data_IF_741447775492
#
_entry.id   IF_741447775492
#
_cell.length_a   1.000
_cell.length_b   1.000
_cell.length_c   1.000
_cell.angle_alpha   90.00
_cell.angle_beta   90.00
_cell.angle_gamma   90.00
#
_symmetry.space_group_name_H-M   'P 1'
#
loop_
_entity.id
_entity.type
_entity.pdbx_description
1 polymer ?
#
# COMPACT_ATOMS: atom_id res chain seq x y z
N UNK A 1 9.97 -9.28 19.92
CA UNK A 1 9.30 -10.02 18.53
C UNK A 1 9.51 -8.20 18.16
N UNK A 2 9.70 -7.63 16.72
CA UNK A 2 9.71 -6.46 16.21
C UNK A 2 8.33 -6.35 15.62
N UNK A 3 7.87 -5.13 15.61
CA UNK A 3 6.85 -4.79 14.88
C UNK A 3 6.69 -4.62 13.66
N UNK A 4 5.75 -4.96 12.87
CA UNK A 4 5.27 -4.78 11.15
C UNK A 4 5.19 -3.29 11.32
N UNK A 5 6.12 -2.49 10.37
CA UNK A 5 5.99 -1.11 10.13
C UNK A 5 5.06 -0.92 8.63
N UNK A 6 4.45 -0.38 8.74
CA UNK A 6 3.53 0.19 7.61
C UNK A 6 3.56 1.42 7.00
N UNK A 7 3.74 1.85 5.76
CA UNK A 7 4.17 3.19 5.29
C UNK A 7 2.64 3.16 4.44
N UNK A 8 2.20 4.88 4.90
CA UNK A 8 1.06 5.20 4.32
C UNK A 8 1.28 6.20 3.47
N UNK A 9 1.09 6.33 1.99
CA UNK A 9 1.29 7.12 1.19
C UNK A 9 -0.02 7.82 0.19
N UNK A 10 -0.28 8.68 1.18
CA UNK A 10 -1.40 9.55 0.71
C UNK A 10 -1.78 11.19 0.09
N UNK A 11 -1.64 11.59 -0.98
CA UNK A 11 -1.38 13.21 -0.52
C UNK A 11 -2.70 14.27 -0.13
N UNK A 12 -3.67 13.26 0.54
CA UNK A 12 -4.77 13.81 1.33
C UNK A 12 -4.27 13.60 2.91
N UNK A 13 -3.86 14.80 3.55
CA UNK A 13 -3.70 14.80 4.39
C UNK A 13 -4.46 14.35 5.74
N UNK A 14 -5.85 14.95 5.57
CA UNK A 14 -6.91 14.07 6.37
C UNK A 14 -6.95 12.73 6.13
N UNK A 15 -6.87 11.57 5.19
CA UNK A 15 -7.29 10.36 4.85
C UNK A 15 -5.88 9.74 5.41
N UNK A 16 -4.53 10.88 5.00
CA UNK A 16 -3.38 9.96 5.36
C UNK A 16 -3.30 9.67 7.44
N UNK A 17 -3.59 11.01 7.81
CA UNK A 17 -3.56 10.79 9.33
C UNK A 17 -4.64 10.21 10.20
N UNK A 18 -5.99 9.93 9.24
CA UNK A 18 -6.86 8.66 10.01
C UNK A 18 -5.93 7.74 9.37
N UNK A 19 -5.95 7.06 8.29
CA UNK A 19 -5.13 5.76 8.03
C UNK A 19 -3.83 5.01 8.86
N UNK A 20 -3.13 6.62 9.59
CA UNK A 20 -2.31 6.27 10.09
C UNK A 20 -2.20 6.04 11.72
N UNK A 21 -3.13 7.04 11.88
CA UNK A 21 -4.03 6.33 13.61
C UNK A 21 -4.13 5.65 13.58
N UNK A 22 -4.97 4.30 13.05
CA UNK A 22 -5.63 3.66 12.75
C UNK A 22 -4.71 2.24 12.62
N UNK A 23 -4.27 2.53 11.85
CA UNK A 23 -2.67 1.54 11.75
C UNK A 23 -1.88 1.26 12.91
N UNK A 24 -1.75 2.63 13.30
CA UNK A 24 -0.68 2.38 14.65
C UNK A 24 -1.09 1.66 16.26
N UNK A 25 -2.58 1.13 16.22
CA UNK A 25 -3.02 0.17 16.72
C UNK A 25 -2.36 -1.26 16.66
N UNK A 26 -1.65 -1.49 15.51
CA UNK A 26 -0.93 -3.15 15.29
C UNK A 26 -0.18 -2.69 14.41
N UNK A 27 0.64 -1.45 14.12
CA UNK A 27 2.36 -1.36 13.37
C UNK A 27 2.48 -0.16 13.70
N UNK A 28 4.15 -0.28 13.18
CA UNK A 28 4.64 1.10 13.59
C UNK A 28 4.50 2.32 12.14
N UNK A 29 3.96 3.22 12.10
CA UNK A 29 3.77 3.46 11.05
C UNK A 29 4.20 5.36 10.19
N UNK A 30 4.67 4.86 9.11
CA UNK A 30 5.44 6.19 8.75
C UNK A 30 4.53 6.66 7.59
N UNK A 31 4.56 8.14 7.39
CA UNK A 31 3.59 8.97 6.44
C UNK A 31 4.45 9.50 5.31
N UNK A 32 4.27 9.39 3.72
CA UNK A 32 4.66 10.32 2.63
C UNK A 32 3.29 10.69 2.00
N UNK A 33 3.17 12.01 1.58
CA UNK A 33 2.39 12.45 0.86
C UNK A 33 2.35 12.65 -0.17
N UNK A 34 3.32 11.95 -1.17
CA UNK A 34 3.72 11.80 -2.73
C UNK A 34 3.99 10.89 -2.33
N UNK A 35 4.52 9.84 -4.12
CA UNK A 35 5.54 9.06 -4.82
C UNK A 35 6.93 8.83 -4.45
N UNK A 36 7.56 10.69 -4.60
CA UNK A 36 9.12 10.15 -4.35
C UNK A 36 9.21 10.29 -2.98
N UNK A 37 8.28 11.05 -1.55
CA UNK A 37 8.75 11.20 -1.00
C UNK A 37 8.96 9.18 -0.39
N UNK A 38 7.79 8.97 -0.29
CA UNK A 38 7.76 7.67 -0.32
C UNK A 38 8.44 6.61 -1.01
N UNK A 39 9.37 6.77 -1.77
CA UNK A 39 10.76 6.40 -2.35
C UNK A 39 11.92 6.57 -1.35
N UNK A 40 12.05 8.02 -0.94
CA UNK A 40 13.25 8.02 -0.24
C UNK A 40 13.16 7.62 0.99
N UNK A 41 12.07 7.21 1.80
CA UNK A 41 11.56 6.69 2.92
C UNK A 41 11.77 4.89 2.83
N UNK A 42 11.55 4.81 1.76
CA UNK A 42 11.69 2.97 1.05
C UNK A 42 12.97 2.86 1.07
N UNK A 43 13.97 3.51 0.34
CA UNK A 43 14.96 3.85 -0.05
C UNK A 43 16.05 2.87 1.44
N UNK A 44 15.54 4.17 2.71
CA UNK A 44 16.68 3.94 3.54
C UNK A 44 16.20 3.45 5.11
N UNK A 45 14.63 3.41 4.92
CA UNK A 45 13.91 2.22 6.01
C UNK A 45 13.25 0.75 5.45
N UNK A 46 12.80 0.14 6.36
CA UNK A 46 12.48 -1.62 6.00
C UNK A 46 10.70 -1.00 6.42
N UNK A 47 10.47 -1.81 5.82
CA UNK A 47 8.29 -1.28 5.93
C UNK A 47 8.18 -2.80 5.20
N UNK A 48 6.91 -3.58 6.04
CA UNK A 48 6.39 -4.77 5.13
C UNK A 48 5.29 -4.78 4.71
N UNK A 49 4.38 -3.55 4.89
CA UNK A 49 3.58 -3.14 3.88
C UNK A 49 3.82 -1.66 3.44
N UNK A 50 2.90 -1.44 2.33
CA UNK A 50 2.77 -0.08 2.01
C UNK A 50 0.63 0.08 1.71
N UNK A 51 0.29 1.19 2.44
CA UNK A 51 -0.61 1.79 2.13
C UNK A 51 -0.63 2.86 1.02
N UNK A 52 -1.37 2.67 -0.67
CA UNK A 52 -1.03 3.67 -1.27
C UNK A 52 -2.43 4.20 -1.71
N UNK A 53 -2.28 5.27 -1.84
CA UNK A 53 -3.59 6.06 -2.88
C UNK A 53 -3.11 5.95 -4.22
N UNK A 54 -4.13 5.45 -4.72
CA UNK A 54 -3.99 4.98 -6.48
C UNK A 54 -3.83 6.74 -7.34
N UNK A 55 -4.62 7.36 -6.95
CA UNK A 55 -4.57 8.80 -7.52
C UNK A 55 -4.09 10.36 -6.73
N UNK A 56 -2.61 10.09 -6.85
CA UNK A 56 -1.54 10.87 -6.67
C UNK A 56 -1.22 11.85 -7.80
N UNK A 57 -0.73 13.40 -7.38
CA UNK A 57 -0.49 14.47 -8.71
C UNK A 57 1.17 13.53 -8.34
N UNK A 58 1.82 14.29 -9.45
CA UNK A 58 2.93 13.71 -9.97
C UNK A 58 3.54 12.38 -9.89
N UNK A 59 3.27 11.27 -9.24
CA UNK A 59 3.54 9.84 -9.38
C UNK A 59 2.11 9.00 -8.73
N UNK A 60 1.61 8.27 -9.47
CA UNK A 60 0.62 7.35 -9.18
C UNK A 60 0.94 6.51 -8.25
N UNK A 61 -0.15 5.66 -7.56
CA UNK A 61 0.02 4.65 -7.13
C UNK A 61 0.43 3.55 -7.57
N UNK A 62 0.27 3.20 -8.81
CA UNK A 62 0.07 2.27 -10.45
C UNK A 62 1.70 2.51 -10.42
N UNK A 63 2.31 3.65 -10.47
CA UNK A 63 3.93 4.25 -10.94
C UNK A 63 4.56 3.25 -9.55
N UNK A 64 4.25 3.95 -8.73
CA UNK A 64 4.68 3.66 -7.76
C UNK A 64 4.91 2.42 -7.50
N UNK A 65 4.04 1.44 -7.76
CA UNK A 65 3.77 0.00 -7.53
C UNK A 65 4.72 -0.73 -9.14
N UNK A 66 4.41 0.17 -9.97
CA UNK A 66 5.68 -0.62 -11.13
C UNK A 66 7.17 -0.11 -10.89
N UNK A 67 7.47 0.95 -9.67
CA UNK A 67 8.93 0.88 -9.62
C UNK A 67 9.01 0.06 -8.53
N UNK A 68 8.55 -0.35 -7.19
CA UNK A 68 8.75 -1.01 -6.36
C UNK A 68 8.54 -2.58 -7.01
N UNK A 69 7.64 -2.99 -7.88
CA UNK A 69 7.95 -4.16 -8.45
C UNK A 69 9.35 -4.32 -8.96
N UNK A 70 10.26 -3.74 -9.58
CA UNK A 70 11.01 -3.68 -9.94
C UNK A 70 12.59 -3.35 -8.89
N UNK A 71 12.53 -2.87 -7.77
CA UNK A 71 13.26 -2.62 -7.06
C UNK A 71 13.30 -3.44 -5.52
N UNK A 72 12.06 -2.99 -5.28
CA UNK A 72 11.83 -3.98 -4.00
C UNK A 72 10.43 -5.09 -4.20
N UNK A 73 10.47 -6.12 -5.21
CA UNK A 73 9.33 -7.07 -5.32
C UNK A 73 8.58 -7.35 -4.29
N UNK A 74 9.48 -8.02 -3.05
CA UNK A 74 8.65 -8.56 -1.56
C UNK A 74 7.99 -7.25 -1.13
N UNK A 75 8.08 -5.97 -1.20
CA UNK A 75 7.22 -4.89 -0.94
C UNK A 75 5.97 -4.60 -1.96
N UNK A 76 6.54 -4.48 -3.20
CA UNK A 76 5.00 -4.58 -3.87
C UNK A 76 4.02 -5.68 -4.05
N UNK A 77 4.79 -6.96 -3.74
CA UNK A 77 3.57 -7.97 -3.26
C UNK A 77 2.58 -7.49 -1.88
N UNK A 78 3.43 -6.34 -1.13
CA UNK A 78 2.15 -6.44 0.31
C UNK A 78 1.96 -4.80 0.05
N UNK A 79 1.92 -4.35 -1.49
CA UNK A 79 0.83 -3.27 -1.21
C UNK A 79 -0.59 -3.19 -1.01
N UNK A 80 -1.35 -2.28 -0.37
CA UNK A 80 -3.06 -2.11 -0.43
C UNK A 80 -3.15 -0.51 -1.34
N UNK A 81 -4.23 -0.67 -1.78
CA UNK A 81 -4.80 0.21 -2.56
C UNK A 81 -6.00 0.80 -1.72
N UNK A 82 -5.49 2.34 -2.04
CA UNK A 82 -6.99 3.38 -1.32
C UNK A 82 -7.43 4.11 -2.38
N UNK A 83 -8.91 3.62 -2.98
CA UNK A 83 -9.24 4.07 -4.30
C UNK A 83 -10.23 5.09 -4.26
N UNK A 84 -10.71 6.17 -4.67
CA UNK A 84 -11.38 7.75 -4.26
C UNK A 84 -12.20 7.75 -5.03
N UNK A 85 -11.83 7.78 -6.80
CA UNK A 85 -12.16 8.52 -8.04
C UNK A 85 -12.46 8.25 -9.37
N UNK A 86 -12.55 8.58 -10.79
CA UNK A 86 -12.88 8.44 -11.46
C UNK A 86 -11.46 7.46 -12.42
N UNK A 87 -11.24 7.13 -12.86
CA UNK A 87 -10.14 6.15 -13.80
C UNK A 87 -9.98 6.07 -15.04
N UNK A 88 -9.01 6.64 -15.78
CA UNK A 88 -8.47 5.66 -16.68
C UNK A 88 -8.64 4.34 -17.00
N UNK A 89 -8.72 4.19 -18.15
CA UNK A 89 -8.68 2.43 -18.43
C UNK A 89 -7.16 1.64 -17.93
N UNK A 90 -6.50 1.73 -17.46
CA UNK A 90 -5.39 1.50 -17.16
C UNK A 90 -5.72 1.55 -15.65
N UNK A 91 -5.89 2.22 -14.67
CA UNK A 91 -6.61 2.35 -13.85
C UNK A 91 -7.48 1.20 -13.24
N UNK A 92 -8.31 1.29 -14.23
CA UNK A 92 -9.25 0.06 -13.79
C UNK A 92 -8.98 -1.06 -14.28
N UNK A 93 -7.74 -1.62 -15.38
CA UNK A 93 -6.97 -3.02 -14.87
C UNK A 93 -6.64 -3.37 -14.15
N UNK A 94 -5.70 -2.05 -13.76
CA UNK A 94 -4.98 -2.62 -12.28
C UNK A 94 -5.90 -2.94 -11.47
N UNK A 95 -7.52 -1.98 -10.83
CA UNK A 95 -7.78 -2.20 -10.13
C UNK A 95 -8.45 -4.12 -10.22
N UNK A 96 -8.75 -4.35 -11.64
CA UNK A 96 -9.29 -5.53 -11.77
C UNK A 96 -8.40 -6.53 -11.30
N UNK A 97 -7.39 -6.42 -11.67
CA UNK A 97 -6.21 -7.72 -11.21
C UNK A 97 -6.29 -7.68 -10.24
N UNK A 98 -6.20 -6.59 -9.01
CA UNK A 98 -5.85 -6.10 -7.82
C UNK A 98 -6.67 -6.29 -6.84
N UNK A 99 -8.02 -6.69 -6.98
CA UNK A 99 -9.29 -6.09 -6.67
C UNK A 99 -9.55 -6.43 -5.16
N UNK A 100 -8.63 -7.65 -4.87
CA UNK A 100 -8.63 -8.64 -3.45
C UNK A 100 -8.27 -7.03 -2.38
N UNK A 101 -6.97 -6.50 -3.27
CA UNK A 101 -6.12 -5.88 -2.11
C UNK A 101 -6.59 -4.32 -2.57
N UNK A 102 -7.78 -3.70 -2.79
CA UNK A 102 -7.94 -2.68 -2.91
C UNK A 102 -9.17 -1.76 -2.08
N UNK A 103 -9.02 -0.99 -1.63
CA UNK A 103 -10.33 -0.52 -0.80
C UNK A 103 -11.33 0.48 -1.32
N UNK A 104 -11.62 1.30 -1.16
CA UNK A 104 -12.34 2.37 -1.81
C UNK A 104 -12.53 3.50 -0.28
N UNK A 105 -12.44 4.97 -0.70
CA UNK A 105 -12.14 5.68 0.29
C UNK A 105 -13.91 6.12 0.32
N UNK A 106 -14.19 6.63 1.19
CA UNK A 106 -13.94 6.52 2.93
C UNK A 106 -13.67 5.11 3.29
N UNK A 107 -13.21 4.60 3.52
CA UNK A 107 -12.60 3.49 4.06
C UNK A 107 -13.31 3.01 5.55
N UNK A 108 -13.72 1.74 5.91
CA UNK A 108 -13.88 1.20 7.00
C UNK A 108 -13.04 0.70 8.18
N UNK A 109 -12.94 1.68 8.87
CA UNK A 109 -11.56 1.40 9.69
C UNK A 109 -11.16 -0.17 10.19
N UNK A 110 -12.09 -0.92 10.78
CA UNK A 110 -12.30 -2.24 10.75
C UNK A 110 -11.29 -2.62 9.28
N UNK A 111 -12.20 -3.04 8.51
CA UNK A 111 -11.74 -3.33 7.13
C UNK A 111 -10.63 -3.42 6.80
N UNK A 112 -10.09 -1.92 7.13
CA UNK A 112 -8.74 -1.60 6.19
C UNK A 112 -7.61 -2.48 7.52
N UNK A 113 -7.70 -2.62 9.05
CA UNK A 113 -7.03 -2.90 9.18
C UNK A 113 -6.73 -4.60 9.18
N UNK A 114 -7.82 -5.37 8.89
CA UNK A 114 -7.88 -6.42 8.31
C UNK A 114 -7.26 -6.42 7.23
N UNK A 115 -7.28 -6.08 6.09
CA UNK A 115 -7.15 -6.21 4.60
C UNK A 115 -5.35 -5.76 4.88
N UNK A 116 -4.87 -4.74 5.78
CA UNK A 116 -3.35 -4.59 5.68
C UNK A 116 -2.72 -5.67 6.48
N UNK A 117 -3.54 -6.47 7.49
CA UNK A 117 -2.70 -7.74 8.23
C UNK A 117 -2.66 -8.80 6.97
N UNK A 118 -3.86 -9.21 6.75
CA UNK A 118 -4.01 -10.32 5.51
C UNK A 118 -2.64 -9.77 4.54
N UNK A 119 -3.17 -9.12 3.71
CA UNK A 119 -1.76 -8.75 2.97
C UNK A 119 -0.32 -9.05 3.25
N UNK A 120 -0.38 -8.46 4.37
CA UNK A 120 1.30 -8.93 4.73
C UNK A 120 1.20 -10.94 5.34
N UNK A 121 0.49 -11.45 5.86
CA UNK A 121 0.27 -12.67 6.20
C UNK A 121 0.26 -13.54 4.82
N UNK A 122 -0.50 -12.74 3.70
CA UNK A 122 -0.90 -13.73 2.64
C UNK A 122 0.06 -13.41 1.67
N UNK A 123 1.10 -12.50 2.04
CA UNK A 123 2.18 -12.63 0.79
C UNK A 123 3.23 -13.36 1.37
N UNK A 124 3.71 -13.65 3.19
CA UNK A 124 4.65 -14.08 3.23
C UNK A 124 4.05 -15.43 3.24
N UNK A 125 2.60 -16.27 3.48
CA UNK A 125 2.29 -17.14 3.14
C UNK A 125 2.20 -17.67 1.98
N UNK A 126 2.12 -17.18 0.68
CA UNK A 126 2.40 -17.51 -0.77
C UNK A 126 3.86 -17.51 -1.08
N UNK A 127 4.38 -16.54 -1.03
CA UNK A 127 5.66 -16.69 -1.61
C UNK A 127 6.84 -17.41 -2.03
N UNK A 128 6.68 -18.58 -1.23
CA UNK A 128 7.08 -19.81 -1.85
C UNK A 128 6.29 -20.71 -2.59
N UNK A 129 5.28 -20.43 -2.79
CA UNK A 129 4.46 -21.14 -3.52
C UNK A 129 4.51 -20.59 -4.98
N UNK A 130 4.67 -19.16 -5.02
CA UNK A 130 4.57 -18.62 -6.20
C UNK A 130 5.89 -18.85 -7.05
N UNK A 131 7.04 -19.35 -6.39
CA UNK A 131 8.72 -19.37 -6.81
C UNK A 131 8.51 -20.76 -7.70
N UNK A 132 7.89 -21.36 -7.09
CA UNK A 132 7.90 -22.76 -7.77
C UNK A 132 7.10 -22.80 -8.70
N UNK A 133 6.09 -22.11 -9.06
CA UNK A 133 5.18 -21.96 -10.19
C UNK A 133 5.84 -21.18 -11.28
#
# INVERSE_FOLDING_TARGET
>A
MRRTRVLVVDDEPLVASAARRLLARAHEVQVAHNGHSALALIETGRFDAVLCDIMMPHMTGLELHALLSAMRPELAERMVFLTGGVFDGRAERFLEDNARWCMGKPFDPAALLALVAERIASADALAPCRRMV
#
